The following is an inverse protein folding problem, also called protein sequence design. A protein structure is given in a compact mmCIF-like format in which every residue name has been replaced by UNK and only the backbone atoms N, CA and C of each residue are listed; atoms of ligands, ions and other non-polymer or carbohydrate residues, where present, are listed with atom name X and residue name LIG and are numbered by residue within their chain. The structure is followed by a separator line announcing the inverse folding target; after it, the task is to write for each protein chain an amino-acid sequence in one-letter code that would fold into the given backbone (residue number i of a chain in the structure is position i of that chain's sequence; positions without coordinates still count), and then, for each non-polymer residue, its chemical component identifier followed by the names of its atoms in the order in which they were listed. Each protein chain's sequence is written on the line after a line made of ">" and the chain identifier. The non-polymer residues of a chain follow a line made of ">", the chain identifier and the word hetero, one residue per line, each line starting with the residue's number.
data_IF_976451118309
#
_entry.id   IF_976451118309
#
_cell.length_a   1.000
_cell.length_b   1.000
_cell.length_c   1.000
_cell.angle_alpha   90.00
_cell.angle_beta   90.00
_cell.angle_gamma   90.00
#
_symmetry.space_group_name_H-M   'P 1'
#
loop_
_entity.id
_entity.type
_entity.pdbx_description
1 polymer ?
#
# COMPACT_ATOMS: atom_id res chain seq x y z
N UNK A 1 -8.57 5.33 7.52
CA UNK A 1 -8.40 6.03 6.84
C UNK A 1 -7.91 6.22 5.50
N UNK A 2 -8.46 6.79 4.18
CA UNK A 2 -7.92 6.42 2.60
C UNK A 2 -7.19 7.72 2.76
N UNK A 3 -7.10 8.47 3.05
CA UNK A 3 -5.97 10.04 2.81
C UNK A 3 -4.73 9.31 2.81
N UNK A 4 -4.13 8.35 3.96
CA UNK A 4 -3.09 7.85 4.07
C UNK A 4 -2.21 7.18 2.57
N UNK A 5 -3.01 6.56 1.75
CA UNK A 5 -2.92 5.94 0.55
C UNK A 5 -2.39 7.25 -0.30
N UNK A 6 -3.20 8.79 -0.25
CA UNK A 6 -2.68 9.27 -0.93
C UNK A 6 -1.94 10.54 -0.89
N UNK A 7 -1.60 10.48 1.07
CA UNK A 7 -0.45 11.06 1.02
C UNK A 7 0.70 10.45 0.90
N UNK A 8 0.95 9.03 1.36
CA UNK A 8 2.01 8.46 1.25
C UNK A 8 2.61 8.33 -0.21
N UNK A 9 1.65 7.91 -1.08
CA UNK A 9 1.93 7.24 -2.66
C UNK A 9 1.88 8.48 -3.63
N UNK A 10 1.46 9.70 -3.07
CA UNK A 10 1.31 10.91 -4.44
C UNK A 10 0.21 10.50 -5.29
N UNK A 11 -1.06 9.35 -4.69
CA UNK A 11 -2.08 8.93 -5.35
C UNK A 11 -3.67 9.38 -5.59
N UNK A 12 -3.72 10.80 -6.06
CA UNK A 12 -5.09 11.47 -5.61
C UNK A 12 -5.93 10.95 -5.78
N UNK A 13 -5.74 10.19 -7.10
CA UNK A 13 -7.16 8.85 -7.80
C UNK A 13 -7.25 7.77 -6.56
N UNK A 14 -6.57 7.57 -5.72
CA UNK A 14 -7.27 6.69 -4.49
C UNK A 14 -8.15 7.59 -2.94
N UNK A 15 -8.79 8.37 -3.71
CA UNK A 15 -9.22 9.22 -2.85
C UNK A 15 -10.66 8.30 -2.26
N UNK A 16 -11.13 7.84 -3.40
CA UNK A 16 -12.35 7.12 -3.04
C UNK A 16 -12.01 5.84 -3.21
N UNK A 17 -11.04 5.07 -2.60
CA UNK A 17 -10.78 4.06 -2.29
C UNK A 17 -11.81 3.56 -0.83
N UNK A 18 -11.83 2.46 -1.13
CA UNK A 18 -12.84 1.74 0.21
C UNK A 18 -11.55 1.41 0.91
N UNK A 19 -12.14 1.64 2.90
CA UNK A 19 -11.15 0.58 3.69
C UNK A 19 -12.35 -0.57 4.03
N UNK A 20 -11.30 -1.44 3.65
CA UNK A 20 -11.93 -3.29 3.74
C UNK A 20 -11.35 -3.69 5.60
N UNK A 21 -10.21 -3.15 5.48
CA UNK A 21 -9.45 -3.56 7.54
C UNK A 21 -8.35 -2.74 7.81
N UNK A 22 -8.08 -2.73 9.39
CA UNK A 22 -6.96 -1.87 9.76
C UNK A 22 -6.94 -2.99 10.92
N UNK A 23 -5.66 -3.06 11.14
CA UNK A 23 -4.84 -4.03 12.15
C UNK A 23 -3.47 -3.40 12.58
N UNK A 24 -3.42 -2.77 13.97
CA UNK A 24 -2.50 -2.68 14.56
C UNK A 24 -1.47 -3.41 15.48
N UNK A 25 -0.42 -3.15 15.64
CA UNK A 25 0.05 -4.07 17.29
C UNK A 25 1.04 -3.59 17.26
N UNK A 26 1.21 -3.12 18.40
CA UNK A 26 2.96 -2.67 19.22
C UNK A 26 3.50 -3.39 20.04
N UNK A 27 4.53 -3.38 20.13
CA UNK A 27 5.54 -4.59 20.99
C UNK A 27 6.69 -3.90 21.18
N UNK A 28 7.38 -4.71 21.37
CA UNK A 28 8.79 -4.25 22.91
C UNK A 28 10.10 -4.14 21.35
N UNK A 29 9.39 -4.81 19.78
CA UNK A 29 10.20 -4.82 18.85
C UNK A 29 10.42 -3.57 17.75
N UNK A 30 8.75 -2.66 18.38
CA UNK A 30 8.25 -2.05 17.11
C UNK A 30 6.78 -1.85 17.30
N UNK A 31 6.52 -1.44 15.79
CA UNK A 31 4.83 -1.44 15.50
C UNK A 31 4.85 -2.27 13.92
N UNK A 32 3.83 -2.66 13.99
CA UNK A 32 3.39 -2.93 12.57
C UNK A 32 2.09 -2.78 12.34
N UNK A 33 1.71 -2.06 11.31
CA UNK A 33 0.23 -1.92 10.53
C UNK A 33 -0.20 -2.59 9.74
N UNK A 34 -1.01 -3.03 9.61
CA UNK A 34 -2.14 -4.14 7.89
C UNK A 34 -3.08 -2.85 7.58
N UNK A 35 -2.90 -2.45 6.44
CA UNK A 35 -4.48 -1.90 5.74
C UNK A 35 -4.63 -2.52 4.49
N UNK A 36 -5.85 -2.67 4.19
CA UNK A 36 -6.34 -3.39 3.26
C UNK A 36 -7.57 -2.18 2.85
N UNK A 37 -7.73 -2.27 1.57
CA UNK A 37 -8.52 -1.25 0.73
C UNK A 37 -9.01 -2.26 -0.76
N UNK A 38 -10.41 -1.87 -1.01
CA UNK A 38 -10.76 -1.69 -2.56
C UNK A 38 -10.94 -0.75 -3.00
N UNK A 39 -10.09 -0.65 -4.82
CA UNK A 39 -10.25 0.78 -5.26
C UNK A 39 -10.34 0.48 -6.85
N UNK A 40 -10.92 1.23 -7.33
CA UNK A 40 -10.83 1.35 -9.03
C UNK A 40 -9.26 1.12 -9.98
N UNK A 41 -9.49 0.96 -11.16
CA UNK A 41 -8.17 0.88 -11.81
C UNK A 41 -7.38 2.23 -12.06
N UNK A 42 -8.10 3.07 -11.75
CA UNK A 42 -7.07 4.45 -12.00
C UNK A 42 -6.45 4.95 -10.40
N UNK A 43 -6.94 4.54 -9.16
CA UNK A 43 -6.44 4.76 -8.14
C UNK A 43 -5.36 3.41 -8.09
N UNK A 44 -5.61 2.02 -8.61
CA UNK A 44 -4.67 1.09 -8.49
C UNK A 44 -3.35 1.70 -9.53
N UNK A 45 -3.39 2.08 -10.72
CA UNK A 45 -2.56 2.73 -11.51
C UNK A 45 -1.97 3.36 -10.72
N UNK A 46 -2.40 4.70 -10.52
CA UNK A 46 -1.97 5.72 -9.59
C UNK A 46 -1.04 5.45 -8.35
N UNK A 47 -1.15 4.20 -8.19
CA UNK A 47 -0.45 3.92 -6.84
C UNK A 47 1.07 3.16 -6.90
N UNK A 48 0.67 2.42 -8.44
CA UNK A 48 1.81 2.03 -8.72
C UNK A 48 2.92 2.43 -9.38
N UNK A 49 2.77 3.95 -10.01
CA UNK A 49 3.12 4.90 -10.45
C UNK A 49 4.11 5.90 -9.50
N UNK A 50 3.42 6.23 -8.16
CA UNK A 50 3.78 6.70 -6.91
C UNK A 50 4.64 5.72 -5.88
N UNK A 51 4.22 4.38 -5.99
CA UNK A 51 5.41 3.69 -5.17
C UNK A 51 6.50 3.21 -6.08
N UNK A 52 6.73 3.24 -7.73
CA UNK A 52 8.09 3.63 -8.42
C UNK A 52 8.72 4.64 -8.18
N UNK A 53 7.95 5.99 -8.24
CA UNK A 53 8.61 6.98 -8.01
C UNK A 53 9.47 7.14 -6.27
N UNK A 54 8.82 6.96 -5.70
CA UNK A 54 9.39 7.06 -4.27
C UNK A 54 10.22 5.84 -3.77
N UNK A 55 10.70 5.14 -5.09
CA UNK A 55 11.76 3.95 -4.85
C UNK A 55 11.22 2.56 -4.26
N UNK A 56 9.74 2.50 -3.96
CA UNK A 56 9.85 0.88 -3.77
C UNK A 56 9.97 0.14 -4.85
N UNK A 57 10.67 -1.33 -4.92
CA UNK A 57 11.11 -2.12 -6.03
C UNK A 57 10.15 -3.28 -6.01
N UNK A 58 9.21 -3.67 -7.44
CA UNK A 58 8.52 -4.56 -7.34
C UNK A 58 9.23 -5.84 -7.52
N UNK A 59 8.65 -6.93 -7.12
CA UNK A 59 9.37 -8.07 -7.56
C UNK A 59 8.49 -8.63 -8.33
N UNK A 60 8.72 -9.86 -9.02
CA UNK A 60 8.02 -10.72 -9.65
C UNK A 60 6.26 -11.22 -9.56
N UNK A 61 6.21 -11.32 -8.20
CA UNK A 61 5.13 -11.79 -8.26
C UNK A 61 3.98 -10.77 -7.76
N UNK A 62 4.31 -9.27 -8.32
CA UNK A 62 3.71 -7.91 -8.14
C UNK A 62 3.85 -7.24 -6.70
N UNK A 63 4.09 -7.85 -5.74
CA UNK A 63 4.18 -7.20 -4.62
C UNK A 63 5.57 -5.68 -4.75
N UNK A 64 5.77 -4.77 -3.68
CA UNK A 64 6.10 -3.64 -3.67
C UNK A 64 6.74 -3.64 -2.36
N UNK A 65 7.85 -3.50 -2.19
CA UNK A 65 8.62 -3.27 -1.05
C UNK A 65 9.79 -2.09 -1.15
N UNK A 66 9.34 -1.53 0.16
CA UNK A 66 10.26 -0.39 0.32
C UNK A 66 11.24 -0.54 1.88
N UNK A 67 12.52 -0.65 2.19
CA UNK A 67 12.90 -0.56 3.35
C UNK A 67 13.39 0.89 3.67
N UNK A 68 13.25 1.41 4.89
CA UNK A 68 13.63 3.08 5.10
C UNK A 68 14.94 2.92 6.04
N UNK A 69 15.53 4.02 5.59
CA UNK A 69 17.08 4.42 6.90
C UNK A 69 17.20 3.76 7.91
N UNK A 70 15.55 3.08 8.59
CA UNK A 70 15.43 3.30 10.43
C UNK A 70 15.66 1.62 10.39
N UNK A 71 15.71 0.75 9.51
CA UNK A 71 15.20 -0.54 9.52
C UNK A 71 13.93 -0.72 9.14
N UNK A 72 13.05 0.23 9.17
CA UNK A 72 11.51 -0.27 9.41
C UNK A 72 11.56 -0.66 7.48
N UNK A 73 10.28 -1.02 7.24
CA UNK A 73 9.89 -1.64 6.08
C UNK A 73 8.31 -1.60 5.90
N UNK A 74 7.69 -1.27 4.58
CA UNK A 74 6.85 -1.30 4.16
C UNK A 74 6.56 -2.06 2.45
N UNK A 75 5.21 -2.96 2.93
CA UNK A 75 5.57 -4.24 1.59
C UNK A 75 4.45 -3.62 1.30
N UNK A 76 3.57 -3.51 -0.22
CA UNK A 76 2.32 -3.12 -0.95
C UNK A 76 1.71 -4.50 -1.78
N UNK A 77 0.71 -5.05 -1.39
CA UNK A 77 0.87 -6.08 -2.35
C UNK A 77 -1.00 -5.57 -2.97
N UNK A 78 -0.76 -5.36 -4.52
CA UNK A 78 -1.85 -5.42 -5.40
C UNK A 78 -2.19 -6.49 -5.73
N UNK A 79 -3.82 -6.64 -5.73
CA UNK A 79 -4.40 -7.49 -6.37
C UNK A 79 -5.55 -7.18 -7.69
N UNK A 80 -5.38 -7.22 -8.41
CA UNK A 80 -6.83 -6.80 -9.40
C UNK A 80 -7.73 -8.07 -9.76
N UNK A 81 -8.95 -7.49 -9.65
CA UNK A 81 -9.51 -8.12 -10.60
C UNK A 81 -9.66 -8.85 -12.04
N UNK A 82 -10.08 -9.73 -12.21
CA UNK A 82 -10.21 -10.92 -13.63
C UNK A 82 -10.63 -9.24 -14.74
N UNK A 83 -11.14 -8.60 -14.42
CA UNK A 83 -12.30 -7.72 -15.29
C UNK A 83 -11.16 -6.12 -15.37
N UNK A 84 -10.13 -6.28 -14.52
CA UNK A 84 -9.09 -4.97 -14.19
C UNK A 84 -9.25 -3.86 -13.78
N UNK A 85 -11.08 -3.65 -13.65
CA UNK A 85 -11.75 -2.67 -13.83
C UNK A 85 -11.65 -1.85 -11.85
N UNK A 86 -11.12 -2.98 -10.55
CA UNK A 86 -10.82 -2.72 -9.48
C UNK A 86 -9.83 -3.82 -8.79
N UNK A 87 -9.47 -3.81 -7.57
CA UNK A 87 -8.69 -4.77 -6.84
C UNK A 87 -8.72 -4.21 -5.57
N UNK A 88 -8.32 -4.95 -4.97
CA UNK A 88 -7.53 -5.18 -3.33
C UNK A 88 -6.44 -4.38 -3.32
N UNK A 89 -6.01 -3.49 -2.37
CA UNK A 89 -4.54 -3.29 -1.39
C UNK A 89 -4.40 -3.97 -0.64
N UNK A 90 -3.37 -4.34 0.09
CA UNK A 90 -2.87 -4.72 1.02
C UNK A 90 -1.47 -4.30 1.02
N UNK A 91 -1.07 -3.32 2.45
CA UNK A 91 -0.52 -2.31 2.92
C UNK A 91 0.36 -2.72 4.29
N UNK A 92 1.31 -3.23 4.18
CA UNK A 92 1.97 -3.65 5.75
C UNK A 92 3.05 -2.41 5.93
N UNK A 93 3.45 -2.26 6.92
CA UNK A 93 4.12 -1.09 7.53
C UNK A 93 4.84 -1.38 9.05
N UNK A 94 6.34 -1.44 8.91
CA UNK A 94 6.37 -2.22 10.00
C UNK A 94 7.51 -1.53 10.17
N UNK A 95 7.80 -0.73 11.91
CA UNK A 95 8.64 0.22 11.52
C UNK A 95 9.24 -0.49 13.54
N UNK A 96 10.70 -0.30 13.55
CA UNK A 96 11.30 -0.99 14.90
C UNK A 96 11.10 0.25 15.91
#
# INVERSE_FOLDING_TARGET
>A
MVEILVDRFDAPACADASPVASMGKTGPEGSEVIRAYTADAECLDSLVDGMTTIGFKKNDAGVFAFQNSRGGSETVTIKRTPDRKSGGIEWEDINP
#
